data_IF_668318238841
#
_entry.id   IF_668318238841
#
_cell.length_a   1.000
_cell.length_b   1.000
_cell.length_c   1.000
_cell.angle_alpha   90.00
_cell.angle_beta   90.00
_cell.angle_gamma   90.00
#
_symmetry.space_group_name_H-M   'P 1'
#
loop_
_entity.id
_entity.type
_entity.pdbx_description
1 polymer ?
#
# COMPACT_ATOMS: atom_id res chain seq x y z
N UNK A 1 -12.66 10.85 -32.13
CA UNK A 1 -13.45 10.36 -30.72
C UNK A 1 -12.61 10.60 -29.75
N UNK A 2 -13.72 11.50 -28.98
CA UNK A 2 -12.81 12.10 -27.88
C UNK A 2 -12.59 10.48 -26.46
N UNK A 3 -11.17 10.60 -25.50
CA UNK A 3 -11.03 9.53 -24.92
C UNK A 3 -11.64 10.11 -23.44
N UNK A 4 -12.85 10.01 -23.19
CA UNK A 4 -13.84 9.88 -22.06
C UNK A 4 -13.42 9.48 -20.80
N UNK A 5 -12.92 8.21 -21.22
CA UNK A 5 -12.52 6.89 -20.13
C UNK A 5 -11.53 7.14 -19.32
N UNK A 6 -10.80 7.91 -19.44
CA UNK A 6 -9.25 7.53 -18.29
C UNK A 6 -10.16 8.96 -17.39
N UNK A 7 -10.70 9.60 -16.82
CA UNK A 7 -10.91 10.25 -15.83
C UNK A 7 -12.72 10.82 -15.01
N UNK A 8 -13.18 9.45 -15.46
CA UNK A 8 -14.55 9.31 -14.86
C UNK A 8 -14.12 9.44 -12.98
N UNK A 9 -14.91 10.25 -11.92
CA UNK A 9 -15.42 10.30 -11.03
C UNK A 9 -15.86 8.91 -10.34
N UNK A 10 -15.48 7.77 -10.77
CA UNK A 10 -15.93 6.44 -10.35
C UNK A 10 -14.60 5.74 -10.15
N UNK A 11 -13.33 6.65 -9.89
CA UNK A 11 -11.77 5.50 -9.77
C UNK A 11 -12.32 4.81 -8.30
N UNK A 12 -12.59 5.47 -7.55
CA UNK A 12 -13.33 5.16 -5.85
C UNK A 12 -13.99 4.25 -6.04
N UNK A 13 -14.64 3.56 -7.00
CA UNK A 13 -15.56 2.18 -6.35
C UNK A 13 -14.55 1.07 -7.12
N UNK A 14 -13.30 1.24 -7.51
CA UNK A 14 -12.60 0.36 -8.17
C UNK A 14 -11.79 -0.23 -6.69
N UNK A 15 -12.14 -1.50 -6.68
CA UNK A 15 -11.61 -2.32 -5.07
C UNK A 15 -10.44 -3.40 -6.47
N UNK A 16 -8.89 -3.75 -4.61
CA UNK A 16 -8.12 -4.96 -5.60
C UNK A 16 -8.66 -5.87 -5.81
N UNK A 17 -8.35 -6.87 -6.77
CA UNK A 17 -8.52 -8.25 -7.26
C UNK A 17 -8.35 -9.20 -5.92
N UNK A 18 -9.27 -9.35 -5.20
CA UNK A 18 -9.54 -10.14 -3.67
C UNK A 18 -8.12 -11.49 -3.86
N UNK A 19 -8.06 -11.93 -4.84
CA UNK A 19 -7.00 -12.98 -5.07
C UNK A 19 -5.27 -12.48 -4.83
N UNK A 20 -5.11 -11.51 -5.17
CA UNK A 20 -3.99 -10.19 -5.13
C UNK A 20 -3.81 -9.69 -3.74
N UNK A 21 -4.47 -9.04 -3.39
CA UNK A 21 -4.96 -8.92 -1.64
C UNK A 21 -4.56 -9.89 -0.66
N UNK A 22 -4.90 -11.06 -0.89
CA UNK A 22 -4.95 -12.10 0.25
C UNK A 22 -3.69 -12.71 0.02
N UNK A 23 -2.92 -12.83 -0.93
CA UNK A 23 -1.56 -13.05 -1.26
C UNK A 23 -0.58 -12.23 -0.31
N UNK A 24 -1.01 -10.86 -0.87
CA UNK A 24 0.03 -9.71 0.38
C UNK A 24 -0.01 -9.67 1.26
N UNK A 25 -1.39 -9.85 2.11
CA UNK A 25 -1.94 -9.89 3.33
C UNK A 25 -1.48 -11.07 4.20
N UNK A 26 -1.08 -12.45 3.60
CA UNK A 26 -0.99 -13.32 3.97
C UNK A 26 0.96 -13.45 4.14
N UNK A 27 1.48 -12.21 3.47
CA UNK A 27 3.09 -11.71 3.92
C UNK A 27 3.00 -10.44 5.08
N UNK A 28 2.17 -9.09 4.68
CA UNK A 28 2.48 -8.42 5.36
C UNK A 28 1.18 -7.97 6.62
N UNK A 29 0.39 -9.03 6.70
CA UNK A 29 -0.50 -8.87 7.87
C UNK A 29 -1.20 -7.22 7.87
N UNK A 30 -1.73 -6.91 7.02
CA UNK A 30 -2.34 -5.82 6.97
C UNK A 30 -3.39 -5.07 7.63
N UNK A 31 -3.12 -4.14 8.07
CA UNK A 31 -3.82 -3.42 9.59
C UNK A 31 -4.79 -2.49 9.17
N UNK A 32 -4.40 -1.71 8.31
CA UNK A 32 -4.89 -0.48 8.08
C UNK A 32 -5.23 -0.74 6.44
N UNK A 33 -6.57 -0.14 5.76
CA UNK A 33 -6.81 0.16 4.14
C UNK A 33 -6.76 1.61 4.15
N UNK A 34 -5.55 2.08 3.89
CA UNK A 34 -5.68 3.76 3.80
C UNK A 34 -6.91 4.36 2.64
N UNK A 35 -6.89 3.95 1.65
CA UNK A 35 -8.20 4.81 0.45
C UNK A 35 -9.43 3.48 0.64
N UNK A 36 -10.43 3.55 0.91
CA UNK A 36 -11.23 2.55 0.23
C UNK A 36 -12.56 3.38 0.69
N UNK A 37 -13.50 2.51 0.36
CA UNK A 37 -14.91 2.80 0.57
C UNK A 37 -15.67 1.85 1.32
N UNK A 38 -16.81 2.19 2.08
CA UNK A 38 -17.36 1.10 2.90
C UNK A 38 -17.71 -0.52 2.26
N UNK A 39 -17.60 -0.68 1.50
CA UNK A 39 -18.06 -1.84 0.05
C UNK A 39 -16.50 -2.59 -0.34
N UNK A 40 -15.72 -1.66 -0.66
CA UNK A 40 -14.61 -2.20 -0.71
C UNK A 40 -13.43 -2.40 0.11
N UNK A 41 -13.36 -2.24 0.69
CA UNK A 41 -12.49 -1.76 1.98
C UNK A 41 -12.03 -3.43 2.25
N UNK A 42 -10.48 -3.89 2.58
CA UNK A 42 -9.84 -5.12 2.38
C UNK A 42 -9.44 -5.22 4.39
N UNK A 43 -9.26 -3.98 4.93
CA UNK A 43 -8.88 -4.59 6.16
C UNK A 43 -10.10 -3.62 7.40
N UNK A 44 -9.45 -4.39 8.34
CA UNK A 44 -10.66 -3.97 9.59
C UNK A 44 -10.86 -2.49 9.68
N UNK A 45 -9.80 -1.64 10.16
CA UNK A 45 -9.01 -0.51 10.05
C UNK A 45 -9.33 0.08 8.50
N UNK A 46 -9.71 1.55 7.95
CA UNK A 46 -10.02 1.86 6.95
C UNK A 46 -10.16 3.46 7.38
N UNK A 47 -9.56 4.01 6.33
CA UNK A 47 -10.19 5.19 5.72
C UNK A 47 -11.04 5.54 4.27
N UNK A 48 -12.34 6.17 4.78
CA UNK A 48 -12.91 6.64 3.41
C UNK A 48 -13.06 8.04 2.87
N UNK A 49 -13.55 8.05 1.91
CA UNK A 49 -13.70 9.55 1.29
C UNK A 49 -13.54 10.33 2.63
N UNK A 50 -15.00 10.18 3.33
CA UNK A 50 -15.25 11.35 4.12
C UNK A 50 -14.85 11.60 5.65
N UNK A 51 -13.90 10.45 5.73
CA UNK A 51 -12.31 10.56 6.96
C UNK A 51 -11.12 11.46 6.40
N UNK A 52 -11.49 11.69 4.88
CA UNK A 52 -10.02 12.58 4.34
C UNK A 52 -8.73 11.91 4.44
N UNK A 53 -8.77 9.99 4.18
CA UNK A 53 -7.55 9.58 4.54
C UNK A 53 -6.21 10.20 4.30
N UNK A 54 -5.87 11.68 3.17
CA UNK A 54 -4.39 12.29 3.42
C UNK A 54 -4.30 13.17 4.78
N UNK A 55 -5.79 13.38 5.40
CA UNK A 55 -5.15 14.44 6.18
C UNK A 55 -4.85 13.45 7.45
N UNK A 56 -5.50 12.06 8.01
CA UNK A 56 -5.23 11.09 8.97
C UNK A 56 -3.74 10.69 8.93
N UNK A 57 -3.96 10.44 10.72
CA UNK A 57 -2.23 9.77 10.87
C UNK A 57 -2.15 8.07 10.68
N UNK A 58 -1.24 7.59 9.61
CA UNK A 58 -1.58 6.24 10.10
C UNK A 58 -0.24 5.31 10.71
N UNK A 59 0.39 6.29 11.29
CA UNK A 59 1.17 5.92 12.37
C UNK A 59 0.75 4.97 13.64
N UNK A 60 -0.46 5.07 13.80
CA UNK A 60 -0.57 4.00 15.00
C UNK A 60 -1.04 2.59 14.30
N UNK A 61 -0.71 2.41 12.77
CA UNK A 61 -0.93 1.40 12.33
C UNK A 61 0.62 0.53 11.43
N UNK A 62 1.08 -0.64 12.00
CA UNK A 62 2.23 -1.06 10.85
C UNK A 62 2.59 -1.38 9.93
N UNK A 63 1.45 -1.67 8.99
CA UNK A 63 1.53 -2.64 8.41
C UNK A 63 0.00 -1.87 7.60
N UNK A 64 0.36 -0.97 6.13
CA UNK A 64 -0.79 -0.42 5.80
C UNK A 64 -0.59 -0.55 3.98
N UNK A 65 -1.64 -1.50 3.60
CA UNK A 65 -2.35 -0.90 2.32
C UNK A 65 -2.91 0.10 2.21
N UNK A 66 -2.62 -0.01 0.70
CA UNK A 66 -2.53 1.53 -0.33
C UNK A 66 -3.12 1.38 -1.66
N UNK A 67 -4.35 1.60 -2.17
CA UNK A 67 -5.12 0.92 -3.45
C UNK A 67 -5.74 2.70 -3.39
N UNK A 68 -4.97 4.00 -3.89
CA UNK A 68 -5.72 4.98 -4.18
C UNK A 68 -6.46 5.22 -5.27
N UNK A 69 -7.16 6.38 -5.03
CA UNK A 69 -7.72 7.05 -6.20
C UNK A 69 -6.92 7.12 -6.92
N UNK A 70 -7.43 6.70 -8.44
CA UNK A 70 -6.46 7.08 -9.71
C UNK A 70 -6.39 8.17 -10.39
N UNK A 71 -5.75 8.83 -10.46
CA UNK A 71 -5.68 10.27 -11.67
C UNK A 71 -4.88 11.51 -10.84
N UNK A 72 -5.59 12.31 -10.56
CA UNK A 72 -5.01 13.51 -10.46
C UNK A 72 -4.55 13.88 -8.73
N UNK A 73 -4.64 12.64 -7.89
CA UNK A 73 -4.36 12.98 -6.37
C UNK A 73 -3.04 11.85 -6.13
N UNK A 74 -3.29 10.95 -7.10
CA UNK A 74 -2.15 9.80 -6.87
C UNK A 74 -0.65 10.57 -6.29
N UNK A 75 -0.25 11.49 -6.37
CA UNK A 75 0.87 11.97 -6.23
C UNK A 75 1.06 12.00 -4.74
N UNK A 76 -0.06 12.65 -4.08
CA UNK A 76 -0.38 13.14 -2.52
C UNK A 76 -0.43 12.25 -2.29
N UNK A 77 -0.94 10.81 -2.59
CA UNK A 77 -0.99 9.72 -1.69
C UNK A 77 0.51 8.75 -1.78
N UNK A 78 1.00 8.92 -2.85
CA UNK A 78 2.75 8.41 -3.04
C UNK A 78 3.13 8.75 -2.15
N UNK A 79 3.28 10.98 -2.02
CA UNK A 79 3.99 11.38 -1.01
C UNK A 79 4.14 11.09 0.12
N UNK A 80 2.27 10.95 0.51
CA UNK A 80 1.95 10.83 2.10
C UNK A 80 2.06 9.21 2.38
N UNK A 81 2.07 8.05 1.69
CA UNK A 81 2.77 6.55 1.91
C UNK A 81 4.31 7.07 1.93
N UNK A 82 5.12 7.49 1.59
CA UNK A 82 6.90 7.47 1.74
C UNK A 82 6.85 8.58 3.30
N UNK A 83 6.06 9.69 2.95
CA UNK A 83 6.52 10.27 4.63
C UNK A 83 5.52 9.51 6.09
N UNK A 84 4.39 8.65 5.70
CA UNK A 84 4.68 7.44 6.47
C UNK A 84 5.28 6.26 7.38
N UNK A 85 6.10 5.79 5.96
CA UNK A 85 6.81 5.10 6.36
C UNK A 85 7.88 5.76 6.94
N UNK A 86 8.35 7.10 7.08
CA UNK A 86 9.90 7.36 7.65
C UNK A 86 9.29 7.66 9.16
N UNK A 87 8.02 7.56 9.39
CA UNK A 87 7.35 7.25 11.16
C UNK A 87 6.99 5.76 11.39
N UNK A 88 7.80 5.11 10.52
CA UNK A 88 8.09 3.41 10.78
C UNK A 88 7.01 2.59 10.78
N UNK A 89 6.22 2.90 9.54
CA UNK A 89 4.92 2.13 8.95
C UNK A 89 5.96 1.57 7.80
N UNK A 90 5.26 0.14 7.19
CA UNK A 90 5.45 -0.53 6.09
C UNK A 90 4.04 -0.31 5.24
N UNK A 91 4.20 0.38 4.40
CA UNK A 91 3.12 1.07 3.64
C UNK A 91 3.21 0.20 2.02
N UNK A 92 2.37 -0.56 1.64
CA UNK A 92 2.36 -1.25 0.40
C UNK A 92 1.14 -0.84 -0.85
N UNK A 93 1.64 -0.46 -1.81
CA UNK A 93 1.01 0.65 -2.46
C UNK A 93 0.43 -0.15 -3.92
N UNK A 94 -0.69 -0.33 -4.66
CA UNK A 94 -1.24 -0.42 -5.69
C UNK A 94 -1.42 0.52 -6.69
N UNK A 95 -0.43 0.69 -7.21
CA UNK A 95 -0.58 1.54 -8.32
C UNK A 95 -0.27 1.62 -10.14
N UNK A 96 -0.89 2.18 -11.17
CA UNK A 96 -0.20 2.25 -12.17
C UNK A 96 1.46 2.21 -11.88
N UNK A 97 1.72 1.84 -13.54
CA UNK A 97 3.22 1.75 -12.91
C UNK A 97 3.44 2.97 -14.65
N UNK A 98 3.62 3.96 -14.00
CA UNK A 98 3.53 5.65 -14.70
C UNK A 98 4.75 6.20 -14.31
N UNK A 99 5.88 5.16 -15.06
CA UNK A 99 7.71 5.32 -14.91
C UNK A 99 8.33 6.56 -15.02
N UNK A 100 6.94 7.51 -16.06
CA UNK A 100 7.55 8.50 -16.71
C UNK A 100 6.50 9.97 -16.11
N UNK A 101 6.00 9.58 -15.06
CA UNK A 101 5.25 10.70 -14.07
C UNK A 101 5.90 11.13 -13.34
N UNK A 102 6.05 12.43 -12.91
CA UNK A 102 6.70 13.60 -11.95
C UNK A 102 6.64 12.79 -10.37
N UNK A 103 5.49 12.52 -10.37
CA UNK A 103 5.12 11.52 -8.95
C UNK A 103 6.02 10.27 -8.96
N UNK A 104 5.96 9.35 -9.78
CA UNK A 104 6.89 8.45 -9.72
C UNK A 104 8.33 8.58 -9.29
N UNK A 105 9.23 10.05 -10.19
CA UNK A 105 10.47 10.29 -9.92
C UNK A 105 10.64 10.60 -8.48
N UNK A 106 9.48 11.55 -8.21
CA UNK A 106 9.31 12.26 -6.74
C UNK A 106 9.36 11.67 -5.82
N UNK A 107 9.00 10.77 -5.87
CA UNK A 107 8.30 9.98 -4.45
C UNK A 107 8.54 8.28 -4.76
N UNK A 108 8.73 7.06 -5.75
CA UNK A 108 9.24 5.95 -5.50
C UNK A 108 10.32 6.05 -6.20
N UNK A 109 11.07 6.27 -7.21
CA UNK A 109 12.75 6.24 -7.81
C UNK A 109 13.33 6.45 -6.62
N UNK A 110 14.29 4.91 -6.12
CA UNK A 110 15.05 5.08 -5.38
C UNK A 110 14.46 5.23 -4.04
N UNK A 111 13.60 4.93 -3.82
CA UNK A 111 12.68 5.28 -2.27
C UNK A 111 11.45 4.23 -1.90
N UNK A 112 11.55 3.63 -2.83
CA UNK A 112 10.35 2.13 -2.57
C UNK A 112 11.31 0.98 -3.16
N UNK A 113 11.15 -0.09 -2.91
CA UNK A 113 11.07 -1.62 -4.00
C UNK A 113 10.24 -1.74 -4.65
N UNK A 114 10.04 -2.00 -5.83
CA UNK A 114 9.60 -1.90 -7.13
C UNK A 114 8.86 -3.64 -7.68
N UNK A 115 7.96 -3.85 -7.40
CA UNK A 115 7.67 -5.62 -8.31
C UNK A 115 6.48 -4.90 -9.44
N UNK A 116 6.88 -5.47 -10.47
CA UNK A 116 6.11 -5.28 -11.50
C UNK A 116 4.91 -6.54 -11.94
N UNK A 117 3.80 -5.78 -12.45
CA UNK A 117 3.06 -7.02 -12.49
C UNK A 117 2.51 -7.63 -13.66
N UNK A 118 2.60 -8.79 -13.99
CA UNK A 118 2.12 -9.50 -14.91
C UNK A 118 1.08 -9.74 -15.36
N UNK A 119 0.73 -9.21 -16.48
CA UNK A 119 -0.27 -9.00 -17.19
C UNK A 119 -1.07 -8.14 -17.39
N UNK A 120 -3.08 -7.55 -17.30
CA UNK A 120 -3.78 -6.56 -17.21
C UNK A 120 -4.42 -7.00 -15.93
N UNK A 121 -4.61 -6.75 -14.45
CA UNK A 121 -5.08 -6.87 -13.66
C UNK A 121 -6.62 -6.73 -13.52
N UNK A 122 -7.88 -7.13 -13.19
CA UNK A 122 -9.23 -7.49 -13.49
C UNK A 122 -9.96 -6.87 -12.07
N UNK A 123 -9.54 -5.47 -11.81
CA UNK A 123 -10.79 -4.82 -10.67
C UNK A 123 -11.82 -4.97 -10.67
N UNK A 124 -12.46 -5.09 -9.42
CA UNK A 124 -13.42 -5.42 -8.87
C UNK A 124 -14.37 -3.90 -8.93
N UNK A 125 -15.28 -3.57 -9.74
CA UNK A 125 -16.14 -2.39 -9.68
C UNK A 125 -17.21 -2.31 -8.73
N UNK A 126 -17.14 -1.73 -7.45
CA UNK A 126 -18.27 -1.94 -6.85
C UNK A 126 -19.36 -0.71 -7.14
N UNK A 127 -20.15 -1.24 -8.18
CA UNK A 127 -21.86 -0.48 -8.05
C UNK A 127 -22.62 -0.47 -7.33
N UNK A 128 -23.79 0.38 -7.15
CA UNK A 128 -25.19 -0.15 -6.61
C UNK A 128 -25.87 -0.86 -7.24
N UNK A 129 -25.45 -2.36 -6.62
CA UNK A 129 -26.37 -3.48 -6.96
C UNK A 129 -25.57 -4.86 -7.78
N UNK A 130 -24.54 -4.50 -7.59
CA UNK A 130 -23.63 -5.61 -8.71
C UNK A 130 -21.85 -5.38 -8.34
N UNK A 131 -21.52 -6.76 -8.63
CA UNK A 131 -20.12 -6.69 -8.62
C UNK A 131 -19.76 -7.26 -10.04
N UNK A 132 -19.13 -6.59 -10.55
CA UNK A 132 -19.11 -6.84 -12.34
C UNK A 132 -17.44 -6.65 -12.34
N UNK A 133 -16.46 -7.47 -12.37
CA UNK A 133 -15.33 -7.90 -12.82
C UNK A 133 -15.36 -6.97 -14.04
N UNK A 134 -14.21 -5.82 -13.97
CA UNK A 134 -13.98 -4.96 -14.91
C UNK A 134 -13.29 -5.97 -16.14
N UNK A 135 -13.03 -5.67 -17.15
CA UNK A 135 -12.32 -6.12 -18.16
C UNK A 135 -10.32 -5.53 -17.58
N UNK A 136 -9.66 -6.46 -18.39
CA UNK A 136 -8.76 -5.68 -17.90
C UNK A 136 -8.05 -4.50 -17.86
N UNK A 137 -7.53 -3.55 -16.84
CA UNK A 137 -7.05 -2.51 -16.55
C UNK A 137 -6.26 -1.96 -18.04
N UNK A 138 -6.60 -1.13 -18.55
CA UNK A 138 -6.17 -0.39 -19.50
C UNK A 138 -4.46 -0.01 -19.30
N UNK A 139 -4.15 0.02 -18.34
CA UNK A 139 -2.22 -0.13 -17.74
C UNK A 139 -1.96 -0.74 -17.06
N UNK A 140 -0.78 -0.62 -17.09
CA UNK A 140 0.20 -1.41 -16.11
C UNK A 140 0.33 -1.28 -15.04
N UNK A 141 0.60 -2.08 -14.06
CA UNK A 141 0.27 -2.16 -12.18
C UNK A 141 1.39 -2.82 -11.94
N UNK A 142 1.95 -1.94 -10.99
CA UNK A 142 3.06 -1.96 -10.11
C UNK A 142 2.77 -2.10 -8.70
N UNK A 143 3.70 -3.10 -7.77
CA UNK A 143 3.17 -3.10 -6.32
C UNK A 143 4.72 -2.04 -5.95
N UNK A 144 3.85 -0.95 -5.03
CA UNK A 144 5.44 0.29 -4.69
C UNK A 144 5.16 -0.50 -2.92
N UNK A 145 6.29 -0.29 -2.69
CA UNK A 145 6.74 -0.63 -1.28
C UNK A 145 7.56 -0.12 -0.08
N UNK A 146 7.25 0.74 0.08
CA UNK A 146 7.65 1.74 1.41
C UNK A 146 8.10 0.40 2.57
N UNK A 147 9.68 0.12 2.80
CA UNK A 147 10.18 -0.25 4.06
C UNK A 147 10.24 1.18 5.04
N UNK A 148 9.70 0.80 6.36
CA UNK A 148 10.25 1.55 7.58
C UNK A 148 11.72 2.26 7.71
N UNK A 149 11.83 3.40 7.45
CA UNK A 149 13.31 3.88 7.65
C UNK A 149 13.94 3.90 9.07
N UNK A 150 14.26 2.24 9.12
CA UNK A 150 14.59 1.41 10.39
C UNK A 150 16.06 2.63 11.13
N UNK A 151 16.23 3.36 10.41
CA UNK A 151 17.60 4.79 10.83
C UNK A 151 17.12 4.98 12.26
N UNK A 152 15.67 4.93 12.50
CA UNK A 152 15.69 5.75 14.08
C UNK A 152 15.26 4.30 14.91
N UNK A 153 15.50 3.05 14.83
CA UNK A 153 15.75 1.97 15.32
C UNK A 153 16.82 1.53 15.24
N UNK A 154 18.18 1.86 15.93
CA UNK A 154 18.46 1.33 17.31
C UNK A 154 19.42 2.77 17.76
N UNK A 155 18.52 3.00 18.93
CA UNK A 155 19.21 4.07 19.97
C UNK A 155 20.03 2.67 21.11
N UNK A 156 21.20 2.88 20.30
CA UNK A 156 21.88 1.35 21.16
C UNK A 156 22.39 2.38 22.47
N UNK A 157 21.97 3.23 23.17
CA UNK A 157 22.27 4.07 24.31
C UNK A 157 21.70 3.13 25.41
N UNK A 158 20.49 2.24 25.34
CA UNK A 158 20.18 1.65 26.12
C UNK A 158 20.01 0.13 26.38
N UNK A 159 21.25 -0.47 25.47
CA UNK A 159 21.26 -1.79 25.86
C UNK A 159 22.26 -2.29 27.25
N UNK A 160 22.14 -2.45 28.24
CA UNK A 160 23.71 -2.94 29.00
C UNK A 160 24.08 -4.02 28.55
N UNK A 161 24.72 -3.92 28.21
CA UNK A 161 25.99 -4.85 26.79
C UNK A 161 25.94 -6.04 28.48
N UNK A 162 25.40 -6.58 29.38
CA UNK A 162 25.61 -7.58 30.09
C UNK A 162 25.51 -8.83 29.17
N UNK A 163 27.18 -9.02 28.56
CA UNK A 163 27.36 -10.52 28.75
C UNK A 163 26.78 -11.74 28.89
N UNK A 164 26.00 -12.37 29.02
CA UNK A 164 25.72 -13.91 29.30
C UNK A 164 25.97 -14.71 27.90
N UNK A 165 26.86 -15.05 27.83
CA UNK A 165 27.48 -16.60 27.05
C UNK A 165 26.27 -17.76 26.96
N UNK A 166 25.32 -17.87 26.07
CA UNK A 166 24.10 -18.57 25.88
C UNK A 166 25.47 -20.18 25.41
N UNK A 167 25.62 -21.06 26.15
CA UNK A 167 26.40 -22.22 25.72
C UNK A 167 25.39 -23.37 25.59
N UNK A 168 24.99 -23.59 24.33
CA UNK A 168 24.05 -24.82 24.23
C UNK A 168 24.60 -26.08 24.89
N UNK A 169 23.81 -26.65 26.47
CA UNK A 169 24.46 -27.80 26.10
C UNK A 169 22.96 -29.17 25.66
N UNK A 170 23.20 -29.42 24.60
CA UNK A 170 22.79 -30.56 24.28
C UNK A 170 23.21 -31.73 25.25
N UNK A 171 22.12 -32.22 26.05
CA UNK A 171 22.02 -33.58 26.37
C UNK A 171 20.92 -34.25 26.32
N UNK A 172 20.86 -35.39 24.71
CA UNK A 172 20.01 -36.27 24.72
C UNK A 172 20.02 -37.47 26.23
N UNK A 173 19.21 -37.80 26.71
CA UNK A 173 19.04 -39.18 27.18
C UNK A 173 19.58 -40.05 26.29
#
# INVERSE_FOLDING_TARGET
MKNSVLYSSLSDLWGTPPELFRLLDEVYDFQLDAASTKQNRLCKNHFTRDDDGLAQDWSGYRRIWLNPPYGRTIGAWMQKAYEESQKGCLVVCLVPARVDTRWWHDWVQNKAQVTFIKGRLRFIRYSDGSDARGGGAPFPSALVIYEPNLSRRIDYSFLPLERKRYRPILSFG
#
